data_IF_135301783066
#
_entry.id   IF_135301783066
#
_cell.length_a   1.000
_cell.length_b   1.000
_cell.length_c   1.000
_cell.angle_alpha   90.00
_cell.angle_beta   90.00
_cell.angle_gamma   90.00
#
_symmetry.space_group_name_H-M   'P 1'
#
loop_
_entity.id
_entity.type
_entity.pdbx_description
1 polymer ?
#
# COMPACT_ATOMS: atom_id res chain seq x y z
N UNK A 1 -35.33 -15.07 -28.61
CA UNK A 1 -35.23 -16.38 -28.99
C UNK A 1 -34.28 -17.34 -28.08
N UNK A 2 -33.99 -17.88 -27.27
CA UNK A 2 -33.77 -19.45 -26.69
C UNK A 2 -32.51 -19.29 -26.59
N UNK A 3 -31.84 -19.98 -25.25
CA UNK A 3 -31.65 -20.69 -24.70
C UNK A 3 -31.04 -21.63 -25.06
N UNK A 4 -29.87 -21.96 -24.07
CA UNK A 4 -28.88 -23.18 -23.89
C UNK A 4 -27.91 -23.03 -23.22
N UNK A 5 -27.09 -23.71 -22.20
CA UNK A 5 -27.79 -25.15 -21.79
C UNK A 5 -26.24 -25.24 -20.43
N UNK A 6 -26.87 -25.52 -19.34
CA UNK A 6 -25.98 -26.09 -18.32
C UNK A 6 -25.88 -27.67 -18.46
N UNK A 7 -24.21 -27.88 -18.41
CA UNK A 7 -23.75 -29.17 -18.08
C UNK A 7 -23.16 -29.25 -16.79
N UNK A 8 -23.04 -30.28 -16.29
CA UNK A 8 -22.50 -31.36 -15.14
C UNK A 8 -21.63 -32.50 -15.89
N UNK A 9 -21.01 -32.39 -15.21
CA UNK A 9 -19.99 -33.79 -15.11
C UNK A 9 -19.27 -34.27 -13.56
N UNK A 10 -19.52 -35.54 -13.34
CA UNK A 10 -18.90 -36.20 -12.31
C UNK A 10 -17.54 -36.62 -12.83
N UNK A 11 -16.57 -36.92 -11.68
CA UNK A 11 -15.54 -37.62 -11.43
C UNK A 11 -15.28 -38.45 -10.01
N UNK A 12 -15.07 -39.84 -10.68
CA UNK A 12 -15.20 -41.05 -9.81
C UNK A 12 -13.76 -41.96 -9.98
N UNK A 13 -12.88 -41.84 -8.74
CA UNK A 13 -12.30 -43.07 -8.99
C UNK A 13 -11.52 -43.74 -9.87
N UNK A 14 -10.11 -44.00 -9.18
CA UNK A 14 -9.22 -44.93 -9.48
C UNK A 14 -8.09 -44.83 -8.19
N UNK A 15 -8.19 -46.09 -7.36
CA UNK A 15 -7.36 -46.14 -6.25
C UNK A 15 -6.20 -46.96 -7.26
N UNK A 16 -4.95 -46.85 -7.20
CA UNK A 16 -3.80 -47.67 -6.88
C UNK A 16 -3.18 -48.00 -5.57
N UNK A 17 -3.27 -49.27 -5.12
CA UNK A 17 -2.30 -50.18 -3.93
C UNK A 17 -1.16 -50.65 -5.02
N UNK A 18 -0.09 -50.32 -4.02
CA UNK A 18 1.58 -51.14 -4.56
C UNK A 18 2.06 -51.21 -3.27
N UNK A 19 2.52 -52.75 -3.11
CA UNK A 19 2.79 -53.36 -1.90
C UNK A 19 3.99 -52.89 -1.50
N UNK A 20 4.55 -53.12 0.01
CA UNK A 20 5.76 -52.90 0.89
C UNK A 20 6.72 -54.10 0.65
N UNK A 21 7.63 -53.61 0.48
CA UNK A 21 9.15 -54.19 0.30
C UNK A 21 10.18 -53.49 1.78
N UNK A 22 10.41 -54.31 2.69
CA UNK A 22 10.67 -53.83 3.98
C UNK A 22 12.58 -54.51 3.48
N UNK A 23 13.33 -53.56 3.47
CA UNK A 23 14.55 -53.37 3.96
C UNK A 23 15.35 -52.56 5.13
N UNK A 24 16.22 -53.10 5.13
CA UNK A 24 17.37 -52.62 6.14
C UNK A 24 18.51 -53.09 5.95
N UNK A 25 19.67 -52.50 6.58
CA UNK A 25 19.98 -51.18 7.21
C UNK A 25 20.59 -50.37 6.72
N UNK A 26 21.82 -49.53 7.23
CA UNK A 26 22.91 -49.35 8.43
C UNK A 26 22.25 -48.19 9.22
N UNK A 27 22.89 -47.96 10.25
CA UNK A 27 23.25 -46.81 10.93
C UNK A 27 24.15 -45.53 10.44
N UNK A 28 23.51 -44.64 9.99
CA UNK A 28 24.95 -43.52 9.56
C UNK A 28 25.01 -42.51 10.59
N UNK A 29 25.32 -42.08 11.29
CA UNK A 29 25.90 -41.03 12.41
C UNK A 29 24.91 -39.76 11.62
N UNK A 30 24.31 -38.88 12.78
CA UNK A 30 24.01 -37.86 12.50
C UNK A 30 24.63 -36.67 12.40
N UNK A 31 25.63 -35.82 11.23
CA UNK A 31 26.08 -35.01 10.91
C UNK A 31 25.50 -33.87 11.22
N UNK A 32 26.16 -33.09 12.33
CA UNK A 32 25.19 -32.07 12.73
C UNK A 32 25.40 -30.78 12.28
N UNK A 33 24.45 -30.24 11.16
CA UNK A 33 24.76 -29.29 10.24
C UNK A 33 24.54 -27.78 11.42
N UNK A 34 25.86 -27.58 11.58
CA UNK A 34 25.89 -26.30 12.41
C UNK A 34 25.01 -24.96 11.49
N UNK A 35 23.34 -24.63 12.36
CA UNK A 35 22.67 -23.59 11.34
C UNK A 35 23.42 -22.13 11.93
N UNK A 36 24.43 -21.28 11.48
CA UNK A 36 24.85 -20.56 11.23
C UNK A 36 23.71 -19.14 11.70
N UNK A 37 23.08 -19.14 12.83
CA UNK A 37 23.03 -17.70 13.51
C UNK A 37 23.14 -17.06 12.80
N UNK A 38 23.14 -16.02 11.69
CA UNK A 38 23.65 -14.49 11.55
C UNK A 38 22.86 -14.02 13.61
N UNK A 39 23.80 -12.83 12.88
CA UNK A 39 23.19 -12.04 14.25
C UNK A 39 22.30 -11.32 14.36
N UNK A 40 20.54 -11.79 15.07
CA UNK A 40 19.83 -10.82 14.63
C UNK A 40 19.89 -9.06 14.81
N UNK A 41 20.02 -8.16 13.54
CA UNK A 41 20.75 -6.94 13.40
C UNK A 41 19.39 -6.42 14.47
N UNK A 42 19.18 -6.05 15.70
CA UNK A 42 18.18 -5.38 15.88
C UNK A 42 18.13 -4.07 15.73
N UNK A 43 17.97 -3.76 15.23
CA UNK A 43 17.21 -2.52 14.63
C UNK A 43 16.45 -1.57 15.78
N UNK A 44 17.60 -0.52 16.22
CA UNK A 44 17.23 0.27 17.56
C UNK A 44 15.61 0.52 18.05
N UNK A 45 14.62 0.47 18.56
CA UNK A 45 13.40 0.79 18.59
C UNK A 45 13.40 2.04 18.50
N UNK A 46 12.40 2.77 17.32
CA UNK A 46 12.01 3.96 16.83
C UNK A 46 11.29 4.18 17.95
N UNK A 47 11.42 5.58 18.15
CA UNK A 47 10.43 5.96 19.57
C UNK A 47 8.99 6.16 19.18
N UNK A 48 8.24 7.17 20.58
CA UNK A 48 6.93 6.86 19.82
C UNK A 48 6.64 7.66 18.50
N UNK A 49 5.45 7.67 17.70
CA UNK A 49 4.89 7.96 16.30
C UNK A 49 4.68 9.02 17.26
N UNK A 50 4.92 10.11 16.13
CA UNK A 50 4.77 11.76 16.83
C UNK A 50 3.34 12.33 15.57
N UNK A 51 3.04 11.35 14.83
CA UNK A 51 1.63 11.69 13.86
C UNK A 51 0.28 11.47 15.08
N UNK A 52 -0.78 12.25 15.14
CA UNK A 52 -1.69 11.75 15.96
C UNK A 52 -2.81 11.21 15.75
N UNK A 53 -2.77 10.93 13.95
CA UNK A 53 -3.63 9.87 13.34
C UNK A 53 -2.62 9.03 12.55
N UNK A 54 -1.85 8.82 12.42
CA UNK A 54 -0.93 7.97 11.64
C UNK A 54 -1.54 6.73 11.07
N UNK A 55 -2.27 5.95 11.73
CA UNK A 55 -2.92 4.73 10.88
C UNK A 55 -4.12 4.89 10.97
N UNK A 56 -4.36 6.29 10.79
CA UNK A 56 -5.63 6.71 10.25
C UNK A 56 -6.75 6.21 10.93
N UNK A 57 -6.77 5.72 11.82
CA UNK A 57 -7.90 4.89 12.99
C UNK A 57 -8.84 6.57 13.69
N UNK A 58 -8.41 7.70 13.10
CA UNK A 58 -9.44 8.53 13.98
C UNK A 58 -10.72 8.61 12.68
N UNK A 59 -11.76 9.88 12.84
CA UNK A 59 -12.73 10.43 12.03
C UNK A 59 -12.25 10.50 10.58
N UNK A 60 -13.23 10.96 10.00
CA UNK A 60 -13.25 11.86 8.80
C UNK A 60 -14.34 12.55 8.61
N UNK A 61 -13.49 13.69 7.20
CA UNK A 61 -14.56 14.60 6.88
C UNK A 61 -14.12 15.25 5.59
N UNK A 62 -15.78 14.99 4.87
CA UNK A 62 -15.80 15.89 3.34
C UNK A 62 -15.42 17.01 3.20
N UNK A 63 -14.39 17.46 2.48
CA UNK A 63 -13.65 19.09 2.11
C UNK A 63 -15.09 19.31 1.04
N UNK A 64 -15.33 20.61 1.53
CA UNK A 64 -16.96 21.08 0.72
C UNK A 64 -18.13 20.26 0.50
N UNK A 65 -18.08 19.63 1.90
CA UNK A 65 -19.19 18.33 1.33
C UNK A 65 -19.04 17.06 0.11
N UNK A 66 -18.06 16.80 -0.55
CA UNK A 66 -18.01 15.71 -1.49
C UNK A 66 -18.10 14.87 -0.88
N UNK A 67 -19.23 13.43 -0.70
CA UNK A 67 -19.53 12.67 -0.64
C UNK A 67 -17.98 11.82 -0.89
N UNK A 68 -17.57 11.83 -1.89
CA UNK A 68 -16.93 10.45 -2.77
C UNK A 68 -15.09 11.03 -2.22
N UNK A 69 -15.13 11.88 -0.79
CA UNK A 69 -13.82 12.59 -0.50
C UNK A 69 -13.98 12.25 1.33
N UNK A 70 -13.43 11.16 1.89
CA UNK A 70 -13.76 10.76 3.07
C UNK A 70 -12.24 11.04 3.81
N UNK A 71 -11.68 12.36 3.91
CA UNK A 71 -10.29 12.73 4.30
C UNK A 71 -10.65 12.50 5.42
N UNK A 72 -9.13 11.30 5.96
CA UNK A 72 -8.70 11.12 7.47
C UNK A 72 -8.77 12.68 8.38
N UNK A 73 -9.51 12.52 9.49
CA UNK A 73 -8.84 13.83 10.59
C UNK A 73 -7.63 13.84 10.70
N UNK A 74 -7.37 15.19 10.98
CA UNK A 74 -5.67 16.02 10.95
C UNK A 74 -5.26 15.59 9.65
N UNK A 75 -5.67 15.29 8.73
CA UNK A 75 -5.04 15.16 7.14
C UNK A 75 -5.77 16.52 6.43
N UNK A 76 -5.10 16.98 5.28
CA UNK A 76 -5.20 17.53 4.31
C UNK A 76 -4.96 16.84 2.95
N UNK A 77 -5.67 16.72 1.99
CA UNK A 77 -5.19 16.41 0.90
C UNK A 77 -5.65 17.09 -0.39
N UNK A 78 -4.84 17.35 -1.26
CA UNK A 78 -4.54 17.70 -2.68
C UNK A 78 -4.63 16.88 -3.79
N UNK A 79 -5.40 17.25 -5.13
CA UNK A 79 -5.18 16.21 -6.17
C UNK A 79 -5.27 17.31 -7.30
N UNK A 80 -4.52 17.00 -8.46
CA UNK A 80 -4.68 17.25 -9.88
C UNK A 80 -5.34 17.23 -10.81
N UNK A 81 -6.22 18.09 -11.65
CA UNK A 81 -7.30 18.18 -12.21
C UNK A 81 -6.68 18.40 -13.85
N UNK A 82 -7.08 17.92 -14.57
CA UNK A 82 -7.50 18.96 -16.29
C UNK A 82 -5.56 18.17 -17.08
N UNK A 83 -5.31 18.60 -17.88
CA UNK A 83 -4.13 18.17 -18.35
C UNK A 83 -3.03 17.56 -17.55
N UNK A 84 -2.77 16.24 -18.21
CA UNK A 84 -1.85 15.15 -17.53
C UNK A 84 -0.66 15.81 -18.81
N UNK A 85 0.35 16.19 -17.91
CA UNK A 85 1.65 16.46 -18.36
C UNK A 85 2.68 15.58 -18.40
N UNK A 86 2.63 14.33 -18.00
CA UNK A 86 3.47 13.49 -18.23
C UNK A 86 3.35 12.33 -18.99
N UNK A 87 1.60 12.44 -19.64
CA UNK A 87 1.48 11.67 -20.58
C UNK A 87 -0.14 12.66 -21.91
N UNK A 88 0.02 12.76 -22.78
CA UNK A 88 -0.74 13.95 -23.62
C UNK A 88 -1.56 13.64 -24.08
N UNK A 89 -1.84 12.12 -24.09
CA UNK A 89 -3.25 11.58 -24.38
C UNK A 89 -4.72 12.13 -23.34
N UNK A 90 -5.74 12.27 -24.16
CA UNK A 90 -7.06 12.66 -23.68
C UNK A 90 -7.45 12.03 -22.71
N UNK A 91 -7.16 10.89 -23.25
CA UNK A 91 -7.58 9.20 -21.77
C UNK A 91 -7.08 9.57 -20.52
N UNK A 92 -5.22 10.42 -20.74
CA UNK A 92 -5.15 9.85 -19.10
C UNK A 92 -4.98 11.37 -18.16
N UNK A 93 -5.96 12.22 -18.88
CA UNK A 93 -6.04 13.60 -17.84
C UNK A 93 -6.09 13.47 -16.65
N UNK A 94 -5.54 13.95 -15.62
CA UNK A 94 -6.19 13.91 -14.57
C UNK A 94 -7.16 14.26 -14.16
N UNK A 95 -8.15 13.21 -13.37
CA UNK A 95 -9.24 13.35 -12.88
C UNK A 95 -9.00 13.53 -10.96
N UNK A 96 -9.93 14.17 -10.44
CA UNK A 96 -10.62 14.00 -9.12
C UNK A 96 -10.36 12.43 -8.61
N UNK A 97 -9.41 11.95 -7.58
CA UNK A 97 -9.52 10.25 -7.43
C UNK A 97 -10.89 10.37 -5.97
N UNK A 98 -11.29 9.36 -5.51
CA UNK A 98 -11.90 8.82 -4.43
C UNK A 98 -11.64 8.24 -3.17
N UNK A 99 -11.72 9.11 -2.68
CA UNK A 99 -11.34 8.61 -1.15
C UNK A 99 -12.07 8.36 0.26
N UNK A 100 -11.60 7.21 0.69
CA UNK A 100 -12.32 6.48 1.74
C UNK A 100 -11.59 5.92 2.72
N UNK A 101 -12.33 5.89 3.80
CA UNK A 101 -11.50 5.97 4.99
C UNK A 101 -12.02 4.50 5.50
N UNK A 102 -11.73 3.22 5.30
CA UNK A 102 -12.23 1.66 5.16
C UNK A 102 -11.79 1.07 6.33
N UNK A 103 -12.90 0.50 7.45
CA UNK A 103 -12.80 -0.28 8.58
C UNK A 103 -12.53 -1.73 7.86
N UNK A 104 -12.00 -2.62 8.46
CA UNK A 104 -12.15 -4.22 7.95
C UNK A 104 -13.57 -4.66 7.89
N UNK A 105 -14.63 -4.39 8.23
CA UNK A 105 -15.71 -5.02 7.90
C UNK A 105 -16.26 -4.38 6.50
N UNK A 106 -15.43 -3.73 5.73
CA UNK A 106 -16.14 -3.11 4.19
C UNK A 106 -14.82 -4.10 3.36
N UNK A 107 -14.29 -4.50 3.96
CA UNK A 107 -13.02 -5.40 3.10
C UNK A 107 -13.64 -6.71 3.23
N UNK A 108 -13.10 -7.78 2.04
CA UNK A 108 -13.18 -8.97 2.38
C UNK A 108 -12.25 -9.66 3.32
N UNK A 109 -12.03 -10.48 4.16
CA UNK A 109 -11.54 -10.69 5.03
C UNK A 109 -10.25 -11.36 4.84
N UNK A 110 -9.95 -12.18 3.41
CA UNK A 110 -8.70 -12.27 2.90
C UNK A 110 -7.81 -11.10 2.25
N UNK A 111 -8.09 -9.84 2.20
CA UNK A 111 -7.53 -8.63 1.79
C UNK A 111 -7.66 -7.76 3.35
N UNK A 112 -7.84 -8.13 4.64
CA UNK A 112 -7.54 -7.26 5.95
C UNK A 112 -6.11 -7.46 5.72
N UNK A 113 -5.35 -8.24 6.12
CA UNK A 113 -3.37 -8.37 5.69
C UNK A 113 -2.99 -7.90 5.17
N UNK A 114 -3.90 -7.51 4.20
CA UNK A 114 -2.92 -6.86 2.62
C UNK A 114 -3.34 -5.63 2.85
N UNK A 115 -3.90 -4.84 3.23
CA UNK A 115 -4.36 -3.46 3.52
C UNK A 115 -4.49 -2.53 4.66
N UNK A 116 -4.64 -3.58 5.80
CA UNK A 116 -4.69 -2.95 7.19
C UNK A 116 -2.88 -3.09 7.73
N UNK A 117 -2.27 -2.65 8.20
CA UNK A 117 -1.29 -2.44 9.11
C UNK A 117 -0.92 -2.32 10.48
N UNK A 118 -1.94 -1.61 11.14
CA UNK A 118 -2.16 -1.21 12.53
C UNK A 118 -3.51 -0.80 12.63
N UNK A 119 -4.17 -0.98 13.97
CA UNK A 119 -5.74 -1.09 14.08
C UNK A 119 -7.20 -1.62 13.52
N UNK A 120 -8.20 -1.19 12.95
CA UNK A 120 -8.80 -1.84 12.00
C UNK A 120 -9.27 -1.62 10.62
N UNK A 121 -8.13 -0.04 10.51
CA UNK A 121 -8.72 0.98 9.32
C UNK A 121 -7.55 1.00 8.38
N UNK A 122 -8.32 1.58 6.83
CA UNK A 122 -7.06 1.97 5.91
C UNK A 122 -7.39 2.85 5.18
N UNK A 123 -6.65 3.84 4.59
CA UNK A 123 -7.40 4.90 3.73
C UNK A 123 -7.12 4.20 2.01
N UNK A 124 -8.63 3.93 1.57
CA UNK A 124 -8.33 4.04 0.21
C UNK A 124 -8.32 5.19 -0.99
N UNK A 125 -7.43 5.47 -1.50
CA UNK A 125 -7.53 6.75 -2.56
C UNK A 125 -7.64 5.57 -4.01
N UNK A 126 -8.42 6.12 -4.76
CA UNK A 126 -8.42 5.34 -5.78
C UNK A 126 -9.52 5.89 -7.62
N UNK A 127 -9.09 5.31 -8.45
CA UNK A 127 -10.26 5.74 -9.49
C UNK A 127 -10.07 4.31 -10.47
N UNK A 128 -11.48 4.30 -11.14
CA UNK A 128 -11.45 3.23 -12.00
C UNK A 128 -11.37 4.56 -13.67
N UNK A 129 -10.48 3.85 -14.31
CA UNK A 129 -10.39 4.00 -15.51
C UNK A 129 -10.09 5.43 -15.61
N UNK A 130 -9.49 6.08 -14.41
CA UNK A 130 -8.87 7.50 -14.58
C UNK A 130 -7.32 7.81 -14.37
N UNK A 131 -6.50 8.45 -14.27
CA UNK A 131 -5.05 9.32 -14.49
C UNK A 131 -5.31 9.65 -13.14
N UNK A 132 -4.86 9.28 -11.64
CA UNK A 132 -4.64 10.41 -10.66
C UNK A 132 -3.28 10.86 -9.84
N UNK A 133 -3.17 12.29 -9.63
CA UNK A 133 -2.34 12.78 -8.78
C UNK A 133 -2.73 13.49 -7.26
N UNK A 134 -1.99 13.11 -6.48
CA UNK A 134 -2.59 13.39 -5.42
C UNK A 134 -1.18 13.61 -4.08
N UNK A 135 -1.67 14.45 -3.08
CA UNK A 135 -0.89 14.57 -2.02
C UNK A 135 -1.79 14.52 -0.50
N UNK A 136 -1.53 13.58 0.58
CA UNK A 136 -1.56 13.25 1.74
C UNK A 136 -1.02 13.54 2.54
N UNK A 137 -1.23 14.90 3.37
CA UNK A 137 -0.47 15.55 3.85
C UNK A 137 -1.06 15.73 5.68
N UNK A 138 0.15 16.10 6.83
CA UNK A 138 -0.27 16.78 7.87
C UNK A 138 0.67 17.41 8.70
N UNK A 139 0.22 18.77 9.65
CA UNK A 139 1.63 19.46 9.79
C UNK A 139 1.72 19.00 11.12
N UNK A 140 2.75 18.84 11.43
CA UNK A 140 3.35 18.46 13.20
C UNK A 140 4.15 19.46 13.60
N UNK A 141 4.19 19.83 15.09
CA UNK A 141 5.14 20.42 15.92
C UNK A 141 6.24 19.66 16.14
N UNK A 142 7.49 20.54 15.75
CA UNK A 142 8.68 19.48 16.22
C UNK A 142 9.56 20.53 16.86
N UNK A 143 10.29 19.88 18.12
CA UNK A 143 11.97 20.29 18.63
C UNK A 143 13.00 20.01 17.60
N UNK A 144 13.64 20.75 18.03
CA UNK A 144 15.23 20.85 17.46
C UNK A 144 15.74 19.25 17.41
N UNK A 145 16.15 18.47 16.32
CA UNK A 145 16.39 17.04 16.31
C UNK A 145 16.44 16.24 14.97
N UNK A 146 16.73 14.94 14.76
CA UNK A 146 16.48 14.46 13.60
C UNK A 146 15.57 13.43 13.38
N UNK A 147 14.98 13.35 12.60
CA UNK A 147 13.74 12.41 12.47
C UNK A 147 13.54 11.77 11.17
N UNK A 148 12.69 10.68 11.73
CA UNK A 148 12.74 9.24 10.35
C UNK A 148 11.11 9.77 10.52
N UNK A 149 10.72 9.83 8.65
CA UNK A 149 9.21 9.80 8.51
C UNK A 149 9.15 8.13 7.87
N UNK A 150 8.11 8.04 7.68
CA UNK A 150 7.71 6.40 7.36
C UNK A 150 6.42 6.24 6.62
N UNK A 151 6.62 5.79 5.82
CA UNK A 151 4.93 5.41 4.87
C UNK A 151 4.90 4.07 4.46
N UNK A 152 3.80 3.47 4.91
CA UNK A 152 3.30 2.19 4.49
C UNK A 152 2.29 2.74 3.23
N UNK A 153 2.37 1.80 1.81
CA UNK A 153 1.38 1.50 0.99
C UNK A 153 1.63 0.30 0.16
N UNK A 154 -0.19 0.31 -0.51
CA UNK A 154 -0.33 -0.77 -1.23
C UNK A 154 -0.60 -0.41 -2.79
N UNK A 155 0.01 -0.43 -3.65
CA UNK A 155 -0.58 -0.33 -4.87
C UNK A 155 -1.35 -1.09 -5.71
N UNK A 156 -2.68 -0.91 -5.48
CA UNK A 156 -3.81 -1.52 -6.11
C UNK A 156 -3.79 -1.60 -7.23
N UNK A 157 -2.71 -1.12 -8.53
CA UNK A 157 -2.74 -0.81 -9.68
C UNK A 157 -2.98 -1.99 -10.78
N UNK A 158 -3.99 -1.99 -11.61
CA UNK A 158 -4.65 -2.68 -12.34
C UNK A 158 -5.11 -2.57 -13.82
N UNK A 159 -4.86 -3.14 -14.59
CA UNK A 159 -5.20 -3.13 -16.07
C UNK A 159 -6.26 -4.45 -16.51
N UNK A 160 -6.75 -5.33 -15.46
CA UNK A 160 -7.61 -6.36 -15.73
C UNK A 160 -7.28 -7.29 -14.95
N UNK A 161 -9.03 -8.31 -15.09
CA UNK A 161 -8.54 -9.70 -14.80
C UNK A 161 -8.06 -10.33 -15.27
N UNK A 162 -7.67 -12.03 -15.12
CA UNK A 162 -7.35 -13.31 -15.77
C UNK A 162 -7.85 -14.28 -14.63
N UNK A 163 -9.09 -15.09 -14.88
CA UNK A 163 -9.78 -16.36 -14.45
C UNK A 163 -10.24 -15.87 -12.68
N UNK A 164 -10.45 -14.10 -12.42
CA UNK A 164 -10.97 -13.78 -11.41
C UNK A 164 -9.35 -12.98 -10.37
N UNK A 165 -8.18 -13.46 -11.06
CA UNK A 165 -6.95 -12.89 -10.59
C UNK A 165 -6.46 -11.88 -11.07
N UNK A 166 -6.25 -10.97 -10.38
CA UNK A 166 -5.77 -9.00 -10.20
C UNK A 166 -4.54 -9.24 -11.79
N UNK A 167 -4.42 -8.57 -12.90
CA UNK A 167 -3.40 -8.74 -13.21
C UNK A 167 -2.99 -6.70 -13.18
N UNK A 168 -1.91 -6.82 -12.87
CA UNK A 168 -0.84 -6.00 -12.22
C UNK A 168 -0.72 -5.16 -13.36
N UNK A 169 -0.71 -3.34 -13.00
CA UNK A 169 0.21 -3.18 -14.66
C UNK A 169 1.15 -3.15 -14.66
N UNK A 170 1.59 -3.15 -16.33
CA UNK A 170 3.45 -3.80 -16.52
C UNK A 170 4.49 -3.36 -16.60
N UNK A 171 3.96 -1.62 -16.70
CA UNK A 171 5.10 -0.95 -17.00
C UNK A 171 4.96 -0.22 -15.08
N UNK A 172 6.24 0.10 -14.77
CA UNK A 172 6.45 0.67 -13.22
C UNK A 172 6.04 1.92 -13.19
N UNK A 173 5.91 2.64 -13.91
CA UNK A 173 5.20 4.28 -14.31
C UNK A 173 4.16 4.48 -14.26
N UNK A 174 3.29 3.28 -13.76
CA UNK A 174 1.61 3.32 -13.65
C UNK A 174 1.78 3.62 -12.27
N UNK A 175 2.52 3.60 -11.22
CA UNK A 175 2.36 4.32 -9.81
C UNK A 175 3.76 4.75 -9.82
N UNK A 176 3.84 5.81 -8.89
CA UNK A 176 4.97 6.65 -8.55
C UNK A 176 4.66 7.43 -6.95
N UNK A 177 5.62 7.13 -6.15
CA UNK A 177 5.58 7.35 -4.81
C UNK A 177 7.04 8.65 -4.23
N UNK A 178 6.58 9.60 -3.68
CA UNK A 178 7.56 10.70 -3.16
C UNK A 178 6.91 11.01 -2.02
N UNK A 179 7.71 11.34 -1.20
CA UNK A 179 7.77 11.97 0.37
C UNK A 179 8.16 13.14 0.56
N UNK A 180 7.44 13.72 1.55
CA UNK A 180 7.21 14.91 1.27
C UNK A 180 7.83 15.74 3.21
N UNK A 181 8.95 15.98 3.91
CA UNK A 181 9.09 16.29 5.54
C UNK A 181 9.72 17.61 5.07
N UNK A 182 9.29 18.40 6.01
CA UNK A 182 9.53 19.54 6.40
C UNK A 182 9.74 20.54 5.13
N UNK A 183 10.78 21.21 4.78
CA UNK A 183 11.05 22.21 3.44
C UNK A 183 11.41 21.46 2.54
N UNK A 184 11.27 19.80 2.01
CA UNK A 184 11.99 19.09 1.13
C UNK A 184 11.39 18.09 0.65
N UNK A 185 11.48 17.49 -0.47
CA UNK A 185 10.67 15.62 -0.79
C UNK A 185 11.55 15.00 -1.58
N UNK A 186 11.59 13.64 -0.95
CA UNK A 186 12.68 12.86 -1.69
C UNK A 186 12.45 13.12 -3.42
N UNK A 187 12.90 12.49 -4.43
CA UNK A 187 12.45 12.26 -5.86
C UNK A 187 11.31 11.20 -5.50
N UNK A 188 10.76 10.71 -7.21
CA UNK A 188 9.66 9.99 -7.06
C UNK A 188 10.44 8.58 -7.08
N UNK A 189 9.98 7.66 -6.43
CA UNK A 189 9.92 6.02 -6.12
C UNK A 189 8.93 5.11 -6.84
N UNK A 190 9.86 4.22 -7.53
CA UNK A 190 8.48 3.10 -8.26
C UNK A 190 8.29 1.98 -6.98
N UNK A 191 7.53 2.13 -6.60
CA UNK A 191 6.54 0.56 -5.40
C UNK A 191 6.60 -0.88 -6.24
N UNK A 192 6.70 -1.34 -5.82
CA UNK A 192 6.05 -2.93 -6.31
C UNK A 192 4.49 -3.22 -6.29
N UNK A 193 3.66 -3.19 -7.08
CA UNK A 193 2.45 -3.18 -7.65
C UNK A 193 1.52 -4.99 -6.97
N UNK A 194 0.86 -4.65 -6.02
CA UNK A 194 0.39 -6.02 -5.61
C UNK A 194 1.01 -6.42 -4.17
N UNK A 195 1.90 -5.55 -3.57
CA UNK A 195 2.67 -5.59 -2.51
C UNK A 195 2.66 -4.44 -1.22
N UNK A 196 2.93 -4.92 -0.09
CA UNK A 196 2.82 -3.88 1.35
C UNK A 196 4.48 -3.51 0.48
N UNK A 197 4.19 -2.23 0.34
CA UNK A 197 5.57 -0.92 0.08
C UNK A 197 6.07 -0.33 1.62
N UNK A 198 7.06 -0.33 1.71
CA UNK A 198 7.45 0.97 2.90
C UNK A 198 8.33 1.53 2.27
N UNK A 199 8.19 3.41 2.60
CA UNK A 199 9.56 4.27 1.85
C UNK A 199 9.58 4.80 3.32
N UNK A 200 10.65 5.35 3.17
CA UNK A 200 11.25 6.26 4.50
C UNK A 200 12.12 7.27 3.84
N UNK A 201 12.23 8.62 4.68
CA UNK A 201 13.54 9.19 4.35
C UNK A 201 13.72 10.02 5.81
N UNK A 202 15.06 10.55 6.13
CA UNK A 202 15.15 11.52 7.35
C UNK A 202 15.99 13.09 6.96
N UNK A 203 15.31 13.75 8.16
CA UNK A 203 15.29 15.44 7.91
C UNK A 203 15.47 15.84 9.24
N UNK A 204 16.00 16.83 9.36
CA UNK A 204 16.73 17.51 10.43
C UNK A 204 15.67 19.18 10.59
N UNK A 205 15.29 19.31 11.86
CA UNK A 205 14.80 20.58 12.64
C UNK A 205 15.45 21.04 13.44
N UNK A 206 15.89 22.91 12.60
CA UNK A 206 17.24 23.03 13.91
C UNK A 206 16.37 24.20 14.54
N UNK A 207 15.36 24.36 14.95
CA UNK A 207 14.95 25.52 15.91
C UNK A 207 13.23 24.72 16.12
N UNK A 208 12.30 24.55 17.00
CA UNK A 208 11.06 24.75 17.10
C UNK A 208 10.29 24.97 16.31
N UNK A 209 9.62 24.20 15.26
CA UNK A 209 8.77 24.59 14.06
C UNK A 209 7.65 23.87 13.89
N UNK A 210 6.45 24.44 13.00
CA UNK A 210 5.80 23.28 12.80
C UNK A 210 6.00 22.69 10.79
N UNK A 211 6.32 21.09 10.78
CA UNK A 211 6.59 21.30 9.33
C UNK A 211 5.33 20.51 8.81
N UNK A 212 5.21 20.38 7.48
CA UNK A 212 3.99 19.43 6.60
C UNK A 212 5.09 18.28 6.73
N UNK A 213 4.10 17.31 6.65
CA UNK A 213 4.97 16.13 6.74
C UNK A 213 3.65 15.12 5.49
N UNK A 214 3.91 14.24 4.91
CA UNK A 214 3.09 12.73 4.12
C UNK A 214 4.30 12.52 3.05
N UNK A 215 2.80 12.55 1.89
CA UNK A 215 3.20 12.15 0.63
C UNK A 215 2.75 12.31 -0.29
N UNK A 216 3.33 12.19 -1.78
CA UNK A 216 2.33 12.38 -3.39
C UNK A 216 2.31 10.76 -3.63
N UNK A 217 1.41 10.90 -4.45
CA UNK A 217 0.90 9.50 -4.89
C UNK A 217 0.44 9.88 -6.45
N UNK A 218 1.11 9.35 -7.43
CA UNK A 218 0.38 9.22 -9.05
C UNK A 218 0.18 7.82 -9.22
N UNK A 219 -0.72 7.72 -10.32
CA UNK A 219 -0.94 6.88 -11.78
C UNK A 219 -0.98 7.49 -12.70
N UNK A 220 -0.01 7.23 -13.86
CA UNK A 220 -0.07 8.38 -14.72
C UNK A 220 -1.21 8.21 -15.91
N UNK A 221 -2.10 7.14 -15.94
CA UNK A 221 -2.60 6.11 -16.71
C UNK A 221 -3.90 5.73 -16.52
N UNK A 222 -4.99 6.00 -17.07
CA UNK A 222 -6.21 5.87 -16.89
C UNK A 222 -6.47 4.13 -17.07
N UNK A 223 -5.91 3.31 -16.27
CA UNK A 223 -5.87 2.13 -16.05
C UNK A 223 -7.30 1.17 -15.30
N UNK A 224 -7.73 0.35 -15.85
CA UNK A 224 -8.82 -0.37 -14.79
C UNK A 224 -9.07 0.14 -13.61
N UNK A 225 -8.52 0.30 -12.50
CA UNK A 225 -7.89 0.40 -11.01
C UNK A 225 -6.77 1.04 -10.55
N UNK A 226 -6.49 2.42 -10.57
CA UNK A 226 -5.56 3.06 -9.84
C UNK A 226 -5.60 3.10 -8.70
N UNK A 227 -5.65 2.48 -7.70
CA UNK A 227 -5.81 2.25 -6.12
C UNK A 227 -4.79 2.51 -5.20
N UNK A 228 -4.63 2.74 -4.40
CA UNK A 228 -4.04 2.77 -3.22
C UNK A 228 -4.16 2.75 -1.79
N UNK A 229 -3.94 2.02 -1.21
CA UNK A 229 -4.08 1.54 0.30
C UNK A 229 -3.04 2.31 0.90
N UNK A 230 -3.25 2.72 1.83
CA UNK A 230 -2.15 3.41 3.06
C UNK A 230 -2.42 3.62 4.30
N UNK A 231 -1.78 2.85 5.27
CA UNK A 231 -1.64 3.02 6.93
C UNK A 231 -0.46 2.35 7.43
N UNK A 232 -0.60 2.70 9.26
CA UNK A 232 0.97 2.78 9.34
C UNK A 232 1.99 3.90 9.14
N UNK A 233 1.58 5.47 9.10
CA UNK A 233 2.19 5.80 8.32
C UNK A 233 2.78 6.88 10.01
N UNK A 234 3.83 6.97 9.92
CA UNK A 234 4.52 7.89 11.32
C UNK A 234 6.17 8.90 11.49
N UNK A 235 6.59 9.01 12.01
CA UNK A 235 7.54 10.28 12.22
C UNK A 235 7.78 10.34 13.40
N UNK A 236 9.49 9.83 13.74
CA UNK A 236 9.95 9.34 14.94
C UNK A 236 11.49 10.12 15.02
N UNK A 237 11.48 10.30 16.32
CA UNK A 237 12.96 10.87 16.54
C UNK A 237 13.88 9.99 16.42
N UNK A 238 14.84 10.42 15.52
CA UNK A 238 16.20 9.57 15.00
C UNK A 238 17.10 10.07 15.93
N UNK A 239 17.35 8.85 17.47
CA UNK A 239 18.93 9.06 18.17
C UNK A 239 20.07 9.31 17.00
#
# INVERSE_FOLDING_TARGET
MTRCKRFWALLLGLMVVVGVTAVHPPHTQASANQTLYLPLITVPPLGPNLLSNGSFEGGWYHPNGVPELQIPEGWQFTYAEGTNTLDPDPWNVWVRPEVRVLPSAFLPPAEHDLFIWDGDQTVKVFKDSGAISFELTTAVFLQPGTYLLVINVFPDLIVGYDNGQKIWAPDPLSGEVKLIAGNGTTGWQLPTFGQKNRFHTTFTVTQPQTVVVGAAMRGRWAILNNGWFMDDWGVFVKG
#
